data_IF_182148514543
#
_entry.id   IF_182148514543
#
_cell.length_a   1.000
_cell.length_b   1.000
_cell.length_c   1.000
_cell.angle_alpha   90.00
_cell.angle_beta   90.00
_cell.angle_gamma   90.00
#
_symmetry.space_group_name_H-M   'P 1'
#
loop_
_entity.id
_entity.type
_entity.pdbx_description
1 polymer ?
#
# COMPACT_ATOMS: atom_id res chain seq x y z
N UNK A 1 -24.55 -21.89 -16.19
CA UNK A 1 -24.06 -21.06 -15.96
C UNK A 1 -22.74 -21.38 -15.15
N UNK A 2 -21.48 -22.15 -15.35
CA UNK A 2 -21.05 -22.45 -14.18
C UNK A 2 -20.55 -21.33 -13.40
N UNK A 3 -20.51 -21.39 -11.65
CA UNK A 3 -20.14 -20.57 -10.50
C UNK A 3 -18.52 -20.32 -11.21
N UNK A 4 -18.03 -19.43 -11.27
CA UNK A 4 -16.81 -19.30 -11.77
C UNK A 4 -15.93 -19.73 -10.02
N UNK A 5 -15.37 -20.14 -9.84
CA UNK A 5 -14.60 -20.58 -8.62
C UNK A 5 -14.45 -19.15 -7.50
N UNK A 6 -14.42 -18.83 -6.74
CA UNK A 6 -13.76 -17.89 -6.08
C UNK A 6 -13.08 -18.07 -5.56
N UNK A 7 -12.04 -19.20 -5.05
CA UNK A 7 -11.00 -19.67 -4.78
C UNK A 7 -9.66 -19.26 -5.97
N UNK A 8 -8.70 -18.72 -4.64
CA UNK A 8 -7.43 -18.57 -5.36
C UNK A 8 -6.75 -20.20 -6.24
N UNK A 9 -6.19 -20.00 -6.96
CA UNK A 9 -5.50 -21.08 -7.63
C UNK A 9 -4.48 -21.74 -6.89
N UNK A 10 -4.13 -21.40 -5.75
CA UNK A 10 -3.25 -21.75 -5.35
C UNK A 10 -2.24 -21.55 -3.93
N UNK A 11 -1.42 -21.83 -3.32
CA UNK A 11 -1.07 -20.94 -2.26
C UNK A 11 -0.08 -19.33 -2.52
N UNK A 12 0.88 -19.86 -3.67
CA UNK A 12 0.98 -18.74 -4.34
C UNK A 12 0.72 -17.06 -4.56
N UNK A 13 -0.42 -17.76 -5.29
CA UNK A 13 -1.69 -17.11 -5.82
C UNK A 13 -2.31 -16.30 -4.27
N UNK A 14 -2.52 -17.12 -3.68
CA UNK A 14 -3.35 -16.72 -2.56
C UNK A 14 -2.24 -15.61 -1.04
N UNK A 15 -0.86 -15.78 -1.52
CA UNK A 15 0.08 -15.51 -0.39
C UNK A 15 0.47 -14.11 -1.32
N UNK A 16 0.69 -14.06 -2.61
CA UNK A 16 0.92 -13.28 -3.69
C UNK A 16 -0.15 -11.59 -3.29
N UNK A 17 -1.68 -11.89 -3.13
CA UNK A 17 -2.69 -11.28 -3.48
C UNK A 17 -3.04 -11.04 -2.09
N UNK A 18 -2.64 -11.71 -0.88
CA UNK A 18 -2.16 -11.23 0.61
C UNK A 18 -1.39 -10.00 0.88
N UNK A 19 -0.34 -10.57 0.68
CA UNK A 19 0.90 -9.25 -0.06
C UNK A 19 0.54 -7.84 -0.75
N UNK A 20 0.02 -7.79 -1.71
CA UNK A 20 -0.34 -7.18 -2.41
C UNK A 20 -1.82 -5.99 -1.79
N UNK A 21 -2.78 -7.10 -0.99
CA UNK A 21 -3.58 -6.25 -0.49
C UNK A 21 -3.31 -5.77 0.88
N UNK A 22 -2.09 -6.07 1.73
CA UNK A 22 -1.67 -5.44 2.64
C UNK A 22 -0.18 -4.45 2.44
N UNK A 23 -0.07 -4.69 0.93
CA UNK A 23 1.02 -3.39 0.86
C UNK A 23 0.49 -2.48 -0.02
N UNK A 24 0.17 -1.08 0.95
CA UNK A 24 -0.46 -0.04 0.00
C UNK A 24 0.59 1.40 0.02
N UNK A 25 0.32 2.41 -0.68
CA UNK A 25 0.85 3.47 -1.05
C UNK A 25 1.58 4.30 0.61
N UNK A 26 0.93 4.31 1.83
CA UNK A 26 1.40 3.87 3.04
C UNK A 26 2.88 4.13 3.23
N UNK A 27 2.98 2.68 2.86
CA UNK A 27 3.89 1.88 3.16
C UNK A 27 5.35 2.22 2.53
N UNK A 28 4.91 3.06 1.10
CA UNK A 28 6.34 3.48 0.47
C UNK A 28 6.90 4.88 0.58
N UNK A 29 5.58 5.86 1.61
CA UNK A 29 6.13 6.88 1.37
C UNK A 29 5.65 7.34 2.78
N UNK A 30 4.79 6.73 3.17
CA UNK A 30 4.51 7.61 4.93
C UNK A 30 5.20 6.83 5.97
N UNK A 31 5.32 5.56 5.82
CA UNK A 31 6.16 4.69 6.79
C UNK A 31 7.64 4.77 6.49
N UNK A 32 8.22 5.35 5.75
CA UNK A 32 9.94 5.76 5.90
C UNK A 32 10.27 7.05 6.72
N UNK A 33 9.02 8.03 6.17
CA UNK A 33 8.46 9.45 6.77
C UNK A 33 8.45 9.54 8.29
N UNK A 34 7.68 8.08 8.51
CA UNK A 34 7.68 8.06 9.99
C UNK A 34 9.04 7.82 10.83
N UNK A 35 9.15 6.70 10.36
CA UNK A 35 10.37 5.69 10.90
C UNK A 35 11.72 7.16 10.90
N UNK A 36 12.05 8.01 9.56
CA UNK A 36 12.64 8.97 10.05
C UNK A 36 12.71 10.07 11.34
N UNK A 37 11.21 10.58 11.25
CA UNK A 37 11.37 11.88 12.08
C UNK A 37 10.84 10.83 13.04
N UNK A 38 10.27 9.91 13.82
CA UNK A 38 10.41 9.56 15.13
C UNK A 38 10.78 8.44 15.61
N UNK A 39 12.20 8.34 15.70
CA UNK A 39 12.91 7.99 16.17
C UNK A 39 13.99 6.98 15.43
N UNK A 40 13.57 6.85 14.00
CA UNK A 40 14.93 6.01 13.39
C UNK A 40 14.71 4.40 13.80
N UNK A 41 15.88 4.08 14.02
CA UNK A 41 15.89 2.48 14.24
C UNK A 41 15.26 2.17 15.82
N UNK A 42 15.44 2.87 16.52
CA UNK A 42 14.58 2.11 17.65
C UNK A 42 12.86 1.80 17.03
N UNK A 43 12.00 3.29 15.93
CA UNK A 43 11.27 2.51 15.98
C UNK A 43 10.95 1.60 15.02
N UNK A 44 11.55 1.49 14.45
CA UNK A 44 11.69 0.09 13.44
C UNK A 44 11.64 -1.12 14.14
N UNK A 45 12.56 -1.17 15.43
CA UNK A 45 12.87 -2.48 16.70
C UNK A 45 11.69 -2.73 16.96
N UNK A 46 10.80 -1.41 17.29
CA UNK A 46 9.51 -1.57 18.15
C UNK A 46 8.34 -2.08 17.24
N UNK A 47 8.36 -1.71 15.74
CA UNK A 47 7.55 -1.77 15.05
C UNK A 47 7.32 -3.58 14.58
N UNK A 48 9.07 -3.87 13.75
CA UNK A 48 9.22 -4.78 13.84
C UNK A 48 8.51 -6.33 15.48
N UNK A 49 9.15 -5.84 16.52
CA UNK A 49 8.47 -6.71 17.64
C UNK A 49 6.63 -6.98 17.43
N UNK A 50 5.79 -5.62 17.24
CA UNK A 50 4.68 -5.31 17.18
C UNK A 50 3.80 -6.34 15.86
N UNK A 51 4.99 -6.38 14.62
CA UNK A 51 4.41 -6.76 13.54
C UNK A 51 4.48 -8.10 13.76
N UNK A 52 5.30 -8.70 14.86
CA UNK A 52 5.85 -10.31 14.67
C UNK A 52 4.45 -10.95 15.91
N UNK A 53 4.34 -10.00 16.67
CA UNK A 53 3.51 -10.84 17.56
C UNK A 53 2.21 -10.37 17.34
N UNK A 54 1.11 -8.69 17.47
CA UNK A 54 0.22 -8.07 17.14
C UNK A 54 -0.04 -8.86 15.13
N UNK A 55 0.85 -8.47 14.28
CA UNK A 55 0.28 -8.54 13.24
C UNK A 55 0.09 -9.96 12.86
N UNK A 56 1.44 -10.90 13.20
CA UNK A 56 0.80 -12.41 12.76
C UNK A 56 -0.25 -13.02 13.41
N UNK A 57 -0.62 -12.98 14.40
CA UNK A 57 -1.70 -13.15 15.72
C UNK A 57 -2.94 -12.51 14.98
N UNK A 58 -3.28 -11.22 14.37
CA UNK A 58 -4.39 -10.78 13.92
C UNK A 58 -4.28 -11.27 12.38
N UNK A 59 -3.48 -11.24 11.28
CA UNK A 59 -3.24 -11.92 10.42
C UNK A 59 -4.10 -13.47 10.22
N UNK A 60 -3.43 -14.50 11.16
CA UNK A 60 -3.96 -15.73 10.95
C UNK A 60 -5.09 -15.94 11.40
N UNK A 61 -5.62 -14.90 12.63
CA UNK A 61 -7.22 -15.17 12.85
C UNK A 61 -7.88 -14.95 12.12
N UNK A 62 -7.76 -13.97 11.58
CA UNK A 62 -8.82 -13.11 10.07
C UNK A 62 -8.83 -14.55 8.76
N UNK A 63 -7.77 -15.13 8.73
CA UNK A 63 -7.48 -15.99 8.26
C UNK A 63 -8.28 -17.33 8.23
N UNK A 64 -8.00 -17.77 9.49
CA UNK A 64 -8.56 -18.67 10.20
C UNK A 64 -10.18 -18.29 9.98
N UNK A 65 -11.22 -17.19 10.54
CA UNK A 65 -12.17 -16.87 10.52
C UNK A 65 -12.82 -16.95 8.97
N UNK A 66 -12.16 -16.16 8.15
CA UNK A 66 -12.60 -16.75 6.36
C UNK A 66 -12.61 -17.63 6.29
N UNK A 67 -11.59 -18.78 6.87
CA UNK A 67 -11.47 -20.15 5.89
C UNK A 67 -12.59 -20.84 6.53
N UNK A 68 -12.97 -20.83 8.10
CA UNK A 68 -13.73 -21.61 8.63
C UNK A 68 -15.59 -21.24 8.13
N UNK A 69 -15.26 -19.87 7.54
CA UNK A 69 -17.00 -19.37 7.69
C UNK A 69 -17.41 -19.31 5.99
N UNK A 70 -16.49 -18.75 5.12
CA UNK A 70 -16.43 -18.77 3.73
C UNK A 70 -17.39 -17.37 3.52
N UNK A 71 -17.83 -16.76 4.52
CA UNK A 71 -18.43 -15.56 4.21
C UNK A 71 -17.45 -14.03 4.18
N UNK A 72 -18.66 -12.88 3.82
CA UNK A 72 -18.01 -12.04 3.84
C UNK A 72 -17.39 -11.38 5.27
N UNK A 73 -17.02 -10.28 6.24
CA UNK A 73 -16.66 -9.84 7.26
C UNK A 73 -17.84 -9.78 8.16
N UNK A 74 -18.83 -9.66 8.03
CA UNK A 74 -20.61 -9.08 8.04
C UNK A 74 -20.91 -10.58 8.33
N UNK A 75 -20.81 -11.19 7.27
CA UNK A 75 -22.13 -13.02 7.77
C UNK A 75 -20.61 -13.66 8.80
N UNK A 76 -19.43 -13.84 8.82
CA UNK A 76 -18.50 -14.34 8.83
C UNK A 76 -18.89 -14.23 10.65
N UNK A 77 -18.50 -12.86 11.42
CA UNK A 77 -18.74 -12.28 12.59
C UNK A 77 -19.98 -12.84 13.26
N UNK A 78 -21.32 -12.90 12.28
CA UNK A 78 -22.81 -13.44 13.02
C UNK A 78 -22.35 -14.41 12.60
N UNK A 79 -22.35 -15.19 12.05
CA UNK A 79 -22.36 -16.66 12.26
C UNK A 79 -21.25 -17.41 13.49
N UNK A 80 -20.35 -16.97 13.85
CA UNK A 80 -19.36 -17.46 15.11
C UNK A 80 -20.07 -17.06 16.63
N UNK A 81 -21.09 -15.88 16.51
CA UNK A 81 -21.84 -15.45 16.98
C UNK A 81 -22.81 -14.30 16.85
N UNK A 82 -24.07 -14.12 16.87
CA UNK A 82 -25.07 -12.83 16.55
C UNK A 82 -24.27 -11.64 17.09
N UNK A 83 -24.47 -11.72 18.52
CA UNK A 83 -23.82 -10.26 19.43
C UNK A 83 -22.21 -9.90 18.71
N UNK A 84 -21.80 -10.75 18.04
CA UNK A 84 -20.44 -9.77 17.21
C UNK A 84 -20.62 -9.90 15.63
N UNK A 85 -21.79 -9.67 15.01
CA UNK A 85 -22.20 -8.63 14.16
C UNK A 85 -21.81 -7.55 14.13
N UNK A 86 -21.81 -6.59 15.18
CA UNK A 86 -21.37 -5.23 15.06
C UNK A 86 -19.94 -4.88 14.50
N UNK A 87 -18.94 -6.05 14.83
CA UNK A 87 -17.58 -6.13 14.69
C UNK A 87 -17.46 -6.47 12.93
N UNK A 88 -18.27 -7.14 12.48
CA UNK A 88 -18.28 -7.74 11.30
C UNK A 88 -18.79 -6.40 10.63
N UNK A 89 -19.55 -5.11 10.67
CA UNK A 89 -19.72 -4.33 10.06
C UNK A 89 -19.28 -3.62 9.98
N UNK A 90 -18.49 -3.04 11.42
CA UNK A 90 -17.21 -1.60 11.65
C UNK A 90 -15.67 -2.74 10.84
N UNK A 91 -15.41 -3.99 10.58
CA UNK A 91 -14.56 -4.30 9.84
C UNK A 91 -14.69 -4.26 8.19
N UNK A 92 -16.24 -4.16 7.74
CA UNK A 92 -16.91 -3.61 6.72
C UNK A 92 -16.45 -1.65 6.32
N UNK A 93 -16.88 -1.32 7.25
CA UNK A 93 -16.57 0.31 7.02
C UNK A 93 -15.44 0.85 7.18
N UNK A 94 -14.23 0.45 7.33
CA UNK A 94 -12.90 0.48 7.37
C UNK A 94 -12.44 0.95 5.79
N UNK A 95 -12.73 -0.20 4.94
CA UNK A 95 -12.67 -0.10 3.53
C UNK A 95 -13.28 0.64 3.13
N UNK A 96 -14.54 0.90 3.35
CA UNK A 96 -15.30 1.48 2.45
C UNK A 96 -15.02 3.27 2.99
N UNK A 97 -14.63 3.37 3.79
CA UNK A 97 -13.82 5.01 4.09
C UNK A 97 -12.83 4.96 3.76
N UNK A 98 -11.46 3.98 3.75
CA UNK A 98 -10.78 4.27 3.29
C UNK A 98 -10.88 4.64 1.44
N UNK A 99 -11.90 3.87 0.63
CA UNK A 99 -11.73 3.83 -0.84
C UNK A 99 -11.97 5.08 -1.09
N UNK A 100 -12.67 6.08 -0.06
CA UNK A 100 -13.55 7.41 -0.97
C UNK A 100 -11.81 8.32 -1.10
N UNK A 101 -10.77 8.06 -0.26
CA UNK A 101 -9.58 8.94 -0.30
C UNK A 101 -8.66 8.20 -1.15
N UNK A 102 -8.50 6.93 -1.19
CA UNK A 102 -7.46 5.83 -1.97
C UNK A 102 -7.91 5.78 -3.59
N UNK A 103 -8.86 6.44 -3.82
CA UNK A 103 -9.07 6.56 -5.36
C UNK A 103 -8.61 7.93 -5.90
N UNK A 104 -8.86 8.91 -5.09
CA UNK A 104 -8.22 10.18 -5.30
C UNK A 104 -6.65 10.12 -5.54
N UNK A 105 -5.92 9.12 -4.46
CA UNK A 105 -4.35 9.13 -3.98
C UNK A 105 -4.02 8.39 -5.82
N UNK A 106 -4.84 6.79 -6.02
CA UNK A 106 -4.64 6.47 -7.25
C UNK A 106 -4.79 7.36 -8.06
N UNK A 107 -6.02 8.12 -8.58
CA UNK A 107 -5.49 9.13 -9.62
C UNK A 107 -4.61 9.77 -9.46
N UNK A 108 -3.64 10.67 -8.68
CA UNK A 108 -2.38 11.21 -8.10
C UNK A 108 -0.84 10.20 -8.89
N UNK A 109 -1.02 9.13 -8.21
CA UNK A 109 0.26 8.39 -9.02
C UNK A 109 -0.02 7.81 -10.10
N UNK A 110 -1.18 7.39 -10.41
CA UNK A 110 -1.58 7.34 -11.94
C UNK A 110 -1.09 8.67 -13.09
N UNK A 111 -1.31 9.73 -12.70
CA UNK A 111 -1.15 11.14 -13.27
C UNK A 111 0.60 10.95 -13.17
N UNK A 112 1.53 10.80 -12.19
CA UNK A 112 3.05 10.87 -12.10
C UNK A 112 3.37 9.64 -12.43
N UNK A 113 2.91 8.12 -12.98
CA UNK A 113 3.05 7.39 -13.51
C UNK A 113 3.52 7.54 -14.79
N UNK A 114 2.05 8.40 -15.45
CA UNK A 114 1.88 8.79 -16.65
C UNK A 114 3.13 9.74 -17.53
N UNK A 115 3.39 10.83 -16.52
CA UNK A 115 4.33 11.91 -16.64
C UNK A 115 5.69 11.08 -16.89
N UNK A 116 6.00 10.27 -15.98
CA UNK A 116 7.62 9.96 -16.14
C UNK A 116 7.59 8.91 -17.02
N UNK A 117 6.75 7.94 -17.57
CA UNK A 117 6.10 7.40 -18.69
C UNK A 117 6.31 7.94 -20.23
N UNK A 118 6.01 9.35 -20.09
CA UNK A 118 6.30 10.03 -21.12
C UNK A 118 6.93 10.93 -21.48
N UNK A 119 8.26 10.98 -20.51
CA UNK A 119 9.58 11.59 -20.51
C UNK A 119 9.58 12.42 -19.61
N UNK A 120 8.75 13.37 -19.54
CA UNK A 120 7.84 14.65 -18.85
C UNK A 120 9.00 15.22 -17.27
N UNK A 121 9.84 13.39 -16.63
CA UNK A 121 10.30 13.69 -15.35
C UNK A 121 10.85 15.38 -15.29
N UNK A 122 11.33 16.25 -15.64
CA UNK A 122 11.36 17.59 -14.92
C UNK A 122 10.58 18.14 -15.03
N UNK A 123 9.45 18.39 -15.61
CA UNK A 123 8.06 18.95 -15.16
C UNK A 123 7.68 18.28 -13.75
N UNK A 124 7.46 16.92 -13.61
CA UNK A 124 6.89 16.59 -12.52
C UNK A 124 7.73 17.25 -11.02
N UNK A 125 9.38 17.56 -11.36
CA UNK A 125 10.28 17.84 -10.58
C UNK A 125 10.49 18.85 -9.94
N UNK A 126 9.31 19.93 -10.70
CA UNK A 126 9.20 21.37 -10.31
C UNK A 126 8.33 21.60 -8.94
N UNK A 127 8.63 22.61 -7.94
CA UNK A 127 8.14 22.71 -6.50
C UNK A 127 6.85 22.60 -6.45
N UNK A 128 5.86 23.45 -7.65
CA UNK A 128 4.85 23.92 -7.79
C UNK A 128 3.76 23.03 -8.43
N UNK A 129 4.36 21.60 -9.34
CA UNK A 129 4.09 20.78 -10.36
C UNK A 129 2.87 20.09 -9.24
N UNK A 130 3.23 19.53 -8.34
CA UNK A 130 2.08 19.10 -7.61
C UNK A 130 0.73 19.71 -6.62
N UNK A 131 1.02 20.74 -6.60
CA UNK A 131 0.00 21.65 -6.24
C UNK A 131 -0.62 22.15 -7.51
N UNK A 132 -0.21 22.61 -8.56
CA UNK A 132 -0.72 22.79 -9.82
C UNK A 132 -2.12 22.25 -9.68
N UNK A 133 -1.32 20.53 -10.05
CA UNK A 133 -2.24 19.65 -10.56
C UNK A 133 -3.75 19.22 -9.36
N UNK A 134 -2.95 19.15 -8.06
CA UNK A 134 -4.38 19.17 -7.54
C UNK A 134 -5.37 20.41 -7.16
N UNK A 135 -4.95 21.72 -7.36
CA UNK A 135 -5.54 22.34 -7.49
C UNK A 135 -6.71 22.93 -8.66
N UNK A 136 -6.67 21.92 -9.64
CA UNK A 136 -6.30 21.78 -11.20
C UNK A 136 -8.31 21.28 -10.94
N UNK A 137 -9.21 21.89 -11.43
CA UNK A 137 -10.46 20.88 -11.39
C UNK A 137 -11.51 20.13 -11.94
N UNK A 138 -10.45 19.92 -13.07
CA UNK A 138 -10.56 18.42 -14.07
C UNK A 138 -9.63 17.46 -13.85
N UNK A 139 -8.33 17.61 -14.34
CA UNK A 139 -7.22 16.97 -14.40
C UNK A 139 -7.28 15.77 -13.40
N UNK A 140 -7.58 16.13 -11.57
CA UNK A 140 -6.97 15.11 -10.81
C UNK A 140 -8.40 14.09 -10.74
N UNK A 141 -9.84 14.49 -11.21
CA UNK A 141 -11.19 13.97 -11.53
C UNK A 141 -11.02 12.99 -12.58
N UNK A 142 -10.11 13.23 -13.54
CA UNK A 142 -10.06 12.65 -14.75
C UNK A 142 -9.12 11.32 -14.63
N UNK A 143 -7.73 11.41 -13.60
CA UNK A 143 -6.88 10.39 -13.49
C UNK A 143 -7.51 9.55 -12.48
N UNK A 144 -8.60 10.05 -11.07
CA UNK A 144 -8.61 9.15 -10.51
C UNK A 144 -10.26 8.41 -11.11
N UNK A 145 -10.90 8.99 -12.36
CA UNK A 145 -11.88 7.95 -12.80
C UNK A 145 -10.69 7.20 -13.77
N UNK A 146 -9.92 7.34 -14.11
CA UNK A 146 -9.25 6.38 -14.83
C UNK A 146 -8.58 5.10 -13.87
N UNK A 147 -7.61 5.50 -12.69
CA UNK A 147 -7.75 4.56 -11.65
C UNK A 147 -9.00 3.65 -11.37
N UNK A 148 -10.31 4.51 -11.31
CA UNK A 148 -11.74 3.27 -10.60
C UNK A 148 -12.04 2.75 -11.61
N UNK A 149 -12.17 2.96 -12.99
CA UNK A 149 -12.28 2.23 -14.00
C UNK A 149 -11.55 0.83 -14.05
N UNK A 150 -10.13 1.37 -14.01
CA UNK A 150 -8.59 0.38 -14.15
C UNK A 150 -9.24 -0.82 -12.94
N UNK A 151 -9.49 -0.10 -11.57
CA UNK A 151 -9.84 -1.15 -10.80
C UNK A 151 -10.79 -1.66 -10.64
N UNK A 152 -11.85 -1.08 -11.05
CA UNK A 152 -13.39 -2.04 -11.23
C UNK A 152 -13.47 -3.08 -12.33
N UNK A 153 -12.63 -2.63 -13.38
CA UNK A 153 -12.10 -3.82 -14.40
C UNK A 153 -11.46 -4.83 -13.79
N UNK A 154 -10.42 -4.63 -13.04
CA UNK A 154 -10.05 -6.24 -12.23
C UNK A 154 -10.54 -6.72 -11.58
N UNK A 155 -11.26 -5.81 -10.85
CA UNK A 155 -12.27 -6.90 -10.10
C UNK A 155 -13.66 -7.81 -10.14
N UNK A 156 -14.25 -6.96 -11.63
CA UNK A 156 -15.11 -7.40 -12.48
C UNK A 156 -14.43 -8.39 -13.05
N UNK A 157 -13.06 -8.71 -13.66
CA UNK A 157 -13.04 -10.05 -13.57
C UNK A 157 -12.94 -11.61 -12.55
N UNK A 158 -13.09 -10.96 -11.55
CA UNK A 158 -13.16 -11.56 -10.11
C UNK A 158 -11.41 -12.04 -9.52
N UNK A 159 -11.62 -13.03 -8.42
CA UNK A 159 -10.09 -13.35 -7.40
C UNK A 159 -9.49 -13.94 -8.42
N UNK A 160 -9.76 -14.96 -9.73
CA UNK A 160 -8.52 -15.48 -10.22
C UNK A 160 -8.16 -14.91 -10.84
N UNK A 161 -8.87 -14.80 -12.18
CA UNK A 161 -8.58 -13.85 -13.58
C UNK A 161 -8.41 -12.49 -13.54
N UNK A 162 -8.84 -11.65 -12.01
CA UNK A 162 -8.78 -10.24 -11.47
C UNK A 162 -7.24 -9.99 -10.89
N UNK A 163 -7.59 -10.11 -9.61
CA UNK A 163 -7.03 -9.94 -8.33
C UNK A 163 -5.26 -10.87 -8.43
N UNK A 164 -5.90 -12.08 -8.88
CA UNK A 164 -4.57 -13.11 -8.49
C UNK A 164 -3.68 -12.67 -9.68
N UNK A 165 -4.18 -12.79 -11.20
CA UNK A 165 -3.98 -12.77 -12.01
C UNK A 165 -2.52 -11.48 -12.07
N UNK A 166 -3.46 -10.17 -11.41
CA UNK A 166 -2.72 -8.71 -11.24
C UNK A 166 -1.41 -9.07 -10.53
N UNK A 167 -1.93 -9.14 -9.26
CA UNK A 167 -1.15 -9.62 -7.97
C UNK A 167 -0.07 -10.56 -8.14
N UNK A 168 0.25 -11.35 -9.00
CA UNK A 168 1.04 -12.82 -9.22
C UNK A 168 2.59 -11.78 -10.13
N UNK A 169 1.70 -10.72 -11.26
CA UNK A 169 2.76 -10.24 -11.73
C UNK A 169 3.04 -9.08 -11.52
N UNK A 170 2.11 -8.00 -11.00
CA UNK A 170 2.48 -6.89 -10.22
C UNK A 170 3.59 -6.59 -9.05
N UNK A 171 3.40 -7.53 -7.99
CA UNK A 171 4.36 -8.26 -6.68
C UNK A 171 5.58 -8.12 -7.07
N UNK A 172 6.16 -9.24 -7.44
CA UNK A 172 7.64 -9.39 -8.03
C UNK A 172 7.86 -8.45 -8.83
N UNK A 173 7.46 -7.35 -9.23
CA UNK A 173 8.02 -6.37 -10.05
C UNK A 173 7.81 -5.09 -9.04
N UNK A 174 7.06 -4.76 -8.26
CA UNK A 174 6.92 -3.98 -6.98
C UNK A 174 8.34 -4.65 -5.54
N UNK A 175 8.57 -5.68 -5.71
CA UNK A 175 9.87 -6.33 -4.75
C UNK A 175 10.51 -5.69 -5.28
N UNK A 176 11.56 -6.02 -6.44
CA UNK A 176 12.59 -5.91 -7.55
C UNK A 176 12.79 -4.29 -7.67
N UNK A 177 11.70 -3.41 -7.91
CA UNK A 177 11.63 -2.04 -7.64
C UNK A 177 11.91 -1.23 -6.39
N UNK A 178 11.49 -1.76 -5.08
CA UNK A 178 12.00 -1.47 -3.64
C UNK A 178 13.06 -1.80 -3.57
N UNK A 179 13.43 -3.06 -3.96
CA UNK A 179 15.18 -3.99 -3.85
C UNK A 179 16.04 -2.41 -4.36
N UNK A 180 15.65 -2.13 -5.58
CA UNK A 180 16.25 -1.15 -6.31
C UNK A 180 16.54 0.11 -6.02
N UNK A 181 15.52 0.86 -5.59
CA UNK A 181 15.65 2.22 -4.89
C UNK A 181 16.07 1.74 -3.36
N UNK A 182 16.04 0.97 -2.75
CA UNK A 182 16.57 0.48 -1.62
C UNK A 182 18.25 1.17 -1.51
N UNK A 183 18.82 0.16 -2.71
CA UNK A 183 20.30 -0.04 -3.21
C UNK A 183 20.52 1.19 -3.03
N UNK A 184 19.48 2.10 -4.16
CA UNK A 184 20.15 3.14 -4.36
C UNK A 184 19.73 4.32 -3.95
N UNK A 185 19.28 4.22 -2.50
CA UNK A 185 19.21 4.89 -1.69
C UNK A 185 20.58 5.14 -0.58
N UNK A 186 20.82 3.81 -0.47
CA UNK A 186 22.62 3.58 0.12
C UNK A 186 23.45 4.27 -0.50
N UNK A 187 23.39 4.29 -1.71
CA UNK A 187 24.25 5.16 -2.54
C UNK A 187 24.29 6.76 -2.37
N UNK A 188 22.96 7.52 -1.96
CA UNK A 188 22.91 9.00 -2.28
C UNK A 188 23.97 9.25 -1.19
N UNK A 189 24.62 10.32 -0.96
CA UNK A 189 24.97 11.06 -0.17
C UNK A 189 24.44 12.58 0.15
N UNK A 190 24.70 12.82 1.46
CA UNK A 190 24.07 14.43 1.67
C UNK A 190 25.24 15.38 2.40
N UNK A 191 25.15 16.16 1.98
CA UNK A 191 26.29 17.18 1.86
C UNK A 191 25.40 18.51 3.21
N UNK A 192 26.06 18.46 4.30
CA UNK A 192 25.13 19.36 5.69
C UNK A 192 25.85 20.69 5.34
N UNK A 193 24.88 21.66 5.93
CA UNK A 193 25.27 22.87 5.80
C UNK A 193 26.66 23.14 6.14
N UNK A 194 27.43 22.24 6.96
CA UNK A 194 28.32 22.26 7.44
C UNK A 194 29.79 21.90 6.14
N UNK A 195 29.23 21.07 5.01
CA UNK A 195 30.13 20.77 3.97
C UNK A 195 30.64 19.55 4.39
N UNK A 196 30.28 18.83 5.39
CA UNK A 196 30.04 17.27 5.48
C UNK A 196 29.32 16.40 4.81
N UNK A 197 30.42 15.40 4.02
CA UNK A 197 29.66 14.58 2.73
C UNK A 197 28.92 13.03 4.12
N UNK A 198 27.63 13.25 4.37
CA UNK A 198 27.00 12.04 4.84
C UNK A 198 26.21 11.20 4.36
N UNK A 199 26.11 9.72 4.19
CA UNK A 199 25.71 8.67 3.50
C UNK A 199 24.10 8.51 4.31
N UNK A 200 23.28 8.27 3.44
CA UNK A 200 22.11 8.24 4.08
C UNK A 200 21.95 7.30 5.13
N UNK A 201 22.55 6.24 5.29
CA UNK A 201 22.49 5.19 6.47
C UNK A 201 23.09 6.02 7.81
N UNK A 202 23.25 7.23 7.41
CA UNK A 202 24.10 7.83 9.10
C UNK A 202 22.65 8.16 10.04
N UNK A 203 21.73 8.65 9.15
CA UNK A 203 20.72 9.83 9.30
C UNK A 203 19.38 8.65 9.89
N UNK A 204 19.55 7.24 9.59
CA UNK A 204 18.57 6.71 9.91
C UNK A 204 19.17 5.69 11.35
N UNK A 205 20.14 5.74 11.78
CA UNK A 205 20.94 5.29 12.88
C UNK A 205 21.39 6.31 14.20
N UNK A 206 21.15 7.42 13.65
CA UNK A 206 21.31 8.89 14.38
C UNK A 206 19.72 9.20 15.16
N UNK A 207 19.83 8.85 16.39
CA UNK A 207 18.69 10.05 17.13
C UNK A 207 18.93 11.44 16.67
N UNK A 208 18.05 12.09 15.78
CA UNK A 208 17.61 13.54 15.70
C UNK A 208 17.79 14.35 16.98
N UNK A 209 18.94 14.46 17.64
CA UNK A 209 19.24 15.58 18.45
C UNK A 209 18.63 17.10 17.71
N UNK A 210 17.46 16.95 18.79
CA UNK A 210 17.03 17.87 18.36
C UNK A 210 17.65 19.41 19.01
N UNK A 211 18.33 19.90 18.44
CA UNK A 211 18.54 21.42 18.86
C UNK A 211 17.43 22.10 19.14
#
# INVERSE_FOLDING_TARGET
>A
MERKSNHFSGQLGFVLAAAGSAVGVGNLWRFPYLAAKDGGGLFLIIYFILVLTFGFTLLTSDIAIGRRTQKSAIGAYAEMKPKWKFLGILTFLVPVLIMTYYAVIGGWITKYAVVYLTGQAKAAAADDYFTSFITSSTSPVIFALIFMGVTAFIVYNGVQDGIEKVSKWMMPVLLVLVVIISIYSLTLKHTDSSGQVHLSLIHISEPTRRS
#
